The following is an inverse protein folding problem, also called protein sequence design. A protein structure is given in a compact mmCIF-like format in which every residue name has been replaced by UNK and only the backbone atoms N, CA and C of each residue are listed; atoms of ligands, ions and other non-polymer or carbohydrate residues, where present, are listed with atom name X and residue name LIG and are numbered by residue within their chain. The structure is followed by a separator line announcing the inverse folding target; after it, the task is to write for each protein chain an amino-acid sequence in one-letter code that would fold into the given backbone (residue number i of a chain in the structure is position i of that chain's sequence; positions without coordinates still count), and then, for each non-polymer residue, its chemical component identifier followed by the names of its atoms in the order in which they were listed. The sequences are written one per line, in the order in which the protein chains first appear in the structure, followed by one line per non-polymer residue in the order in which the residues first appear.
data_IF_441345943213
#
_entry.id   IF_441345943213
#
_cell.length_a   1.000
_cell.length_b   1.000
_cell.length_c   1.000
_cell.angle_alpha   90.00
_cell.angle_beta   90.00
_cell.angle_gamma   90.00
#
_symmetry.space_group_name_H-M   'P 1'
#
loop_
_entity.id
_entity.type
_entity.pdbx_description
1 polymer ?
#
# COMPACT_ATOMS: atom_id res chain seq x y z
N UNK A 1 1.00 -0.82 -22.79
CA UNK A 1 1.36 0.24 -22.82
C UNK A 1 2.66 0.51 -21.63
N UNK A 2 3.57 0.91 -21.80
CA UNK A 2 4.46 1.30 -20.81
C UNK A 2 4.14 2.84 -20.20
N UNK A 3 4.33 2.49 -18.93
CA UNK A 3 3.87 3.69 -18.20
C UNK A 3 4.93 4.94 -18.09
N UNK A 4 4.60 6.39 -18.14
CA UNK A 4 5.68 7.52 -18.32
C UNK A 4 6.63 7.00 -16.61
N UNK A 5 8.01 7.50 -17.04
CA UNK A 5 8.83 7.72 -16.01
C UNK A 5 8.32 8.69 -14.72
N UNK A 6 7.74 9.79 -14.93
CA UNK A 6 6.89 10.46 -14.05
C UNK A 6 5.92 9.71 -13.13
N UNK A 7 5.30 9.07 -13.76
CA UNK A 7 4.28 8.36 -12.99
C UNK A 7 4.96 7.05 -12.36
N UNK A 8 5.63 6.51 -12.94
CA UNK A 8 6.09 5.67 -12.04
C UNK A 8 6.67 5.96 -10.98
N UNK A 9 7.72 7.23 -11.03
CA UNK A 9 8.38 7.37 -9.86
C UNK A 9 7.43 8.37 -8.82
N UNK A 10 6.50 8.67 -9.38
CA UNK A 10 5.30 9.08 -8.12
C UNK A 10 4.58 8.00 -7.59
N UNK A 11 4.56 6.89 -8.03
CA UNK A 11 3.80 5.65 -7.63
C UNK A 11 5.50 5.59 -6.20
N UNK A 12 6.47 4.81 -6.90
CA UNK A 12 7.39 4.26 -6.68
C UNK A 12 7.48 5.34 -5.02
N UNK A 13 7.40 6.58 -4.94
CA UNK A 13 7.40 7.52 -3.77
C UNK A 13 6.46 7.66 -2.97
N UNK A 14 5.30 6.62 -3.09
CA UNK A 14 4.26 6.98 -2.41
C UNK A 14 4.43 5.32 -1.59
N UNK A 15 4.75 4.30 -2.43
CA UNK A 15 5.23 2.97 -1.54
C UNK A 15 5.93 3.08 -1.06
N UNK A 16 7.39 3.84 -1.29
CA UNK A 16 8.57 4.16 -0.05
C UNK A 16 7.69 4.99 0.63
N UNK A 17 6.96 5.74 0.81
CA UNK A 17 6.40 6.41 2.16
C UNK A 17 5.58 5.85 3.05
N UNK A 18 4.53 4.66 2.37
CA UNK A 18 3.99 3.76 2.95
C UNK A 18 5.04 2.60 4.09
N UNK A 19 6.12 2.02 3.28
CA UNK A 19 7.39 1.76 3.60
C UNK A 19 8.14 2.29 5.10
N UNK A 20 8.83 3.16 4.72
CA UNK A 20 9.33 4.10 5.75
C UNK A 20 8.83 4.58 6.80
N UNK A 21 7.45 5.11 6.75
CA UNK A 21 6.98 6.32 7.55
C UNK A 21 5.56 5.53 8.39
N UNK A 22 4.72 4.95 7.65
CA UNK A 22 3.38 4.28 8.20
C UNK A 22 4.43 2.77 8.68
N UNK A 23 5.02 2.06 7.98
CA UNK A 23 5.23 0.54 9.19
C UNK A 23 6.46 1.01 9.76
N UNK A 24 7.71 1.63 9.22
CA UNK A 24 9.03 1.49 9.69
C UNK A 24 8.97 2.45 11.29
N UNK A 25 8.05 4.08 11.20
CA UNK A 25 8.12 4.92 11.99
C UNK A 25 6.84 4.84 12.91
N UNK A 26 5.69 3.63 12.25
CA UNK A 26 4.45 3.59 12.64
C UNK A 26 3.72 4.82 12.60
N UNK A 27 3.89 5.93 11.65
CA UNK A 27 3.28 7.20 11.61
C UNK A 27 2.09 7.27 11.06
N UNK A 28 0.87 6.83 11.15
CA UNK A 28 -0.44 6.70 10.21
C UNK A 28 -0.61 7.56 10.02
N UNK A 29 -0.31 8.83 10.26
CA UNK A 29 -0.78 10.40 9.79
C UNK A 29 0.17 10.43 8.39
N UNK A 30 1.37 9.33 7.82
CA UNK A 30 1.56 9.31 6.54
C UNK A 30 0.81 9.05 5.49
N UNK A 31 -0.31 7.81 5.69
CA UNK A 31 -1.20 7.20 4.81
C UNK A 31 -2.23 8.07 4.49
N UNK A 32 -2.68 9.46 4.82
CA UNK A 32 -3.03 10.67 4.20
C UNK A 32 -2.47 10.90 3.02
N UNK A 33 -1.52 10.33 2.71
CA UNK A 33 -0.64 10.73 1.35
C UNK A 33 -0.38 9.14 0.73
N UNK A 34 -0.85 8.45 1.31
CA UNK A 34 -0.82 6.92 0.61
C UNK A 34 -2.02 6.74 -0.32
N UNK A 35 -3.03 6.88 0.70
CA UNK A 35 -4.49 6.78 0.04
C UNK A 35 -5.26 7.80 -0.25
N UNK A 36 -6.04 7.53 -1.18
CA UNK A 36 -6.80 8.52 -1.56
C UNK A 36 -8.05 8.65 -0.20
N UNK A 37 -9.13 9.84 0.58
CA UNK A 37 -9.36 10.12 1.80
C UNK A 37 -10.67 9.04 1.28
N UNK A 38 -11.36 8.15 0.39
CA UNK A 38 -12.71 7.69 -0.49
C UNK A 38 -11.82 6.27 -0.24
N UNK A 39 -10.71 5.83 -0.30
CA UNK A 39 -10.16 4.40 -0.42
C UNK A 39 -10.68 2.98 0.06
N UNK A 40 -10.71 2.19 -0.10
CA UNK A 40 -10.87 0.82 0.26
C UNK A 40 -9.79 0.29 0.70
N UNK A 41 -10.08 -0.58 0.95
CA UNK A 41 -8.98 -1.66 1.61
C UNK A 41 -9.81 -3.33 1.64
N UNK A 42 -8.98 -4.27 0.95
CA UNK A 42 -9.45 -5.60 1.01
C UNK A 42 -8.43 -6.55 1.87
N UNK A 43 -8.17 -5.96 2.88
CA UNK A 43 -7.58 -6.97 3.65
C UNK A 43 -7.98 -8.65 3.93
N UNK A 44 -6.95 -9.78 4.17
CA UNK A 44 -7.50 -11.01 4.13
C UNK A 44 -7.51 -11.42 5.22
N UNK A 45 -8.86 -12.10 5.44
CA UNK A 45 -9.52 -12.77 6.72
C UNK A 45 -9.86 -11.56 7.58
N UNK A 46 -10.54 -10.34 6.36
CA UNK A 46 -11.53 -9.20 7.65
C UNK A 46 -11.91 -9.02 6.20
N UNK A 47 -13.06 -7.90 6.81
CA UNK A 47 -14.39 -7.34 5.92
C UNK A 47 -13.55 -6.07 5.04
N UNK A 48 -14.14 -5.82 3.94
CA UNK A 48 -13.75 -4.87 3.43
C UNK A 48 -13.82 -3.03 4.11
N UNK A 49 -12.92 -2.25 4.41
CA UNK A 49 -12.95 -1.29 5.14
C UNK A 49 -12.78 0.15 3.99
N UNK A 50 -13.61 1.01 4.21
CA UNK A 50 -13.84 2.37 3.50
C UNK A 50 -13.22 3.60 3.83
N UNK A 51 -12.41 4.54 3.70
CA UNK A 51 -12.06 5.69 4.36
C UNK A 51 -10.91 5.72 4.80
N UNK A 52 -10.09 6.93 5.07
CA UNK A 52 -9.00 6.93 5.79
C UNK A 52 -8.80 6.67 6.57
N UNK A 53 -9.91 7.17 7.96
CA UNK A 53 -9.82 7.07 9.51
C UNK A 53 -10.15 5.30 9.62
N UNK A 54 -10.82 4.72 8.95
CA UNK A 54 -10.89 3.07 9.34
C UNK A 54 -9.50 2.45 8.53
N UNK A 55 -8.75 3.20 7.97
CA UNK A 55 -7.90 2.52 7.33
C UNK A 55 -6.72 2.76 8.39
N UNK A 56 -6.54 3.52 8.53
CA UNK A 56 -5.24 3.84 9.53
C UNK A 56 -5.93 3.20 10.68
N UNK A 57 -6.56 2.80 11.27
CA UNK A 57 -7.08 2.19 12.84
C UNK A 57 -6.69 0.69 12.40
N UNK A 58 -7.10 -0.07 11.20
CA UNK A 58 -6.74 -1.01 10.49
C UNK A 58 -5.31 -1.16 10.54
N UNK A 59 -4.37 -0.18 10.00
CA UNK A 59 -2.99 -0.23 10.10
C UNK A 59 -2.27 -0.48 11.10
N UNK A 60 -2.92 0.31 12.00
CA UNK A 60 -2.24 0.72 13.55
C UNK A 60 -2.14 -0.57 14.16
N UNK A 61 -3.52 -1.38 14.10
CA UNK A 61 -3.46 -2.67 14.88
C UNK A 61 -2.83 -3.92 14.50
N UNK A 62 -2.51 -3.79 12.90
CA UNK A 62 -2.25 -5.09 12.06
C UNK A 62 -0.85 -5.09 12.44
N UNK A 63 -0.17 -3.61 12.31
CA UNK A 63 1.66 -3.43 12.62
C UNK A 63 1.56 -3.66 14.21
N UNK A 64 0.48 -3.17 15.03
CA UNK A 64 1.28 -3.73 16.17
C UNK A 64 0.94 -4.93 16.53
N UNK A 65 0.04 -5.85 16.09
CA UNK A 65 -0.45 -6.86 16.76
C UNK A 65 1.01 -7.94 16.16
N UNK A 66 1.50 -8.23 14.90
CA UNK A 66 1.72 -8.60 14.49
C UNK A 66 3.32 -7.96 14.62
N UNK A 67 3.55 -7.28 15.17
CA UNK A 67 4.97 -6.40 15.37
C UNK A 67 5.97 -6.52 14.17
N UNK A 68 5.06 -5.57 13.42
CA UNK A 68 5.94 -5.40 11.81
C UNK A 68 7.12 -4.25 12.22
N UNK A 69 8.16 -4.88 11.53
CA UNK A 69 9.03 -3.61 11.75
C UNK A 69 9.43 -2.95 10.25
N UNK A 70 9.55 -4.04 9.17
CA UNK A 70 9.89 -3.30 8.06
C UNK A 70 9.00 -3.48 6.87
N UNK A 71 8.83 -3.36 5.84
CA UNK A 71 8.20 -3.84 4.64
C UNK A 71 8.89 -3.21 3.42
N UNK A 72 8.58 -4.10 2.42
CA UNK A 72 8.86 -3.39 0.85
C UNK A 72 7.90 -4.15 0.05
N UNK A 73 7.99 -3.15 -1.20
CA UNK A 73 6.82 -3.44 -2.24
C UNK A 73 8.16 -3.45 -3.28
N UNK A 74 7.65 -4.22 -4.39
CA UNK A 74 7.93 -4.00 -5.54
C UNK A 74 6.90 -4.58 -6.62
N UNK A 75 6.72 -4.01 -7.87
CA UNK A 75 5.90 -3.68 -8.70
C UNK A 75 6.11 -5.03 -9.80
N UNK A 76 5.70 -5.62 -10.09
CA UNK A 76 5.39 -7.35 -10.90
C UNK A 76 5.16 -6.15 -12.15
N UNK A 77 3.66 -5.57 -12.49
CA UNK A 77 3.35 -5.18 -13.31
C UNK A 77 2.67 -3.90 -12.95
N UNK A 78 2.24 -2.85 -14.38
CA UNK A 78 1.48 -1.65 -14.16
C UNK A 78 1.02 -1.37 -15.41
N UNK A 79 -0.25 -1.19 -15.36
CA UNK A 79 -0.99 -1.21 -16.71
C UNK A 79 -1.43 0.75 -16.34
N UNK A 80 -1.44 1.56 -17.50
CA UNK A 80 -2.43 2.93 -17.26
C UNK A 80 -3.91 2.09 -18.15
N UNK A 81 -5.26 2.88 -16.87
CA UNK A 81 -6.01 2.86 -17.48
C UNK A 81 -6.97 4.12 -17.53
N UNK A 82 -6.69 4.84 -18.71
CA UNK A 82 -7.02 6.27 -18.48
C UNK A 82 -5.83 7.13 -18.03
N UNK A 83 -7.23 7.52 -17.26
CA UNK A 83 -5.99 8.34 -16.19
C UNK A 83 -5.84 7.68 -15.11
N UNK A 84 -6.11 6.43 -14.67
CA UNK A 84 -5.64 5.80 -13.79
C UNK A 84 -4.62 4.43 -13.95
N UNK A 85 -3.95 3.86 -12.83
CA UNK A 85 -2.96 2.75 -13.22
C UNK A 85 -3.41 1.73 -12.57
N UNK A 86 -3.38 0.44 -12.78
CA UNK A 86 -3.58 -0.68 -12.00
C UNK A 86 -2.33 -1.56 -11.63
N UNK A 87 -1.77 -1.40 -10.82
CA UNK A 87 -0.55 -2.62 -10.07
C UNK A 87 -0.71 -3.59 -9.98
N UNK A 88 -0.14 -4.57 -9.84
CA UNK A 88 0.18 -6.01 -9.41
C UNK A 88 1.45 -6.39 -9.12
N UNK A 89 2.09 -6.48 -7.68
CA UNK A 89 3.16 -6.19 -7.21
C UNK A 89 3.09 -7.33 -5.99
N UNK A 90 4.33 -7.30 -5.21
CA UNK A 90 4.86 -8.57 -4.10
C UNK A 90 5.23 -7.34 -3.02
N UNK A 91 4.97 -7.66 -1.80
CA UNK A 91 5.24 -6.97 -0.43
C UNK A 91 5.77 -8.33 0.16
N UNK A 92 6.85 -7.78 1.15
CA UNK A 92 7.45 -8.21 1.70
C UNK A 92 7.45 -7.60 3.65
N UNK A 93 6.81 -8.17 4.28
CA UNK A 93 7.01 -8.07 5.73
C UNK A 93 8.21 -8.61 6.89
N UNK A 94 8.39 -7.77 7.38
CA UNK A 94 9.67 -8.20 8.68
C UNK A 94 9.13 -7.86 9.61
N UNK A 95 8.91 -9.62 10.47
CA UNK A 95 8.91 -8.82 11.99
C UNK A 95 9.72 -8.94 12.79
N UNK A 96 9.78 -8.54 14.25
CA UNK A 96 10.18 -8.29 15.02
C UNK A 96 11.49 -9.25 15.16
N UNK A 97 10.98 -10.78 14.89
CA UNK A 97 11.99 -12.23 15.42
C UNK A 97 12.68 -11.68 14.11
N UNK A 98 12.59 -11.38 13.01
CA UNK A 98 13.05 -11.19 11.78
C UNK A 98 12.21 -12.08 10.75
N UNK A 99 11.00 -12.92 10.53
CA UNK A 99 10.66 -13.25 10.20
C UNK A 99 10.11 -13.00 8.75
N UNK A 100 9.63 -13.22 7.58
CA UNK A 100 9.62 -12.84 6.61
C UNK A 100 8.05 -13.19 6.00
N UNK A 101 7.17 -12.81 5.81
CA UNK A 101 5.71 -12.69 5.83
C UNK A 101 5.76 -12.01 4.24
N UNK A 102 5.38 -13.69 3.14
CA UNK A 102 5.44 -12.69 1.88
C UNK A 102 4.04 -12.48 1.65
N UNK A 103 3.85 -11.62 0.49
CA UNK A 103 2.17 -11.02 0.37
C UNK A 103 2.48 -10.42 -0.99
N UNK A 104 1.02 -10.59 -1.73
CA UNK A 104 0.56 -10.11 -3.07
C UNK A 104 -0.19 -9.15 -3.27
N UNK A 105 -0.36 -8.62 -3.83
CA UNK A 105 -1.28 -7.64 -4.15
C UNK A 105 -2.09 -7.08 -5.49
N UNK A 106 -2.34 -6.42 -5.59
CA UNK A 106 -3.31 -5.52 -6.49
C UNK A 106 -3.48 -3.98 -5.79
N UNK A 107 -3.20 -2.90 -6.81
CA UNK A 107 -3.63 -1.62 -6.00
C UNK A 107 -3.98 -1.07 -7.53
N UNK A 108 -5.53 -0.21 -6.76
CA UNK A 108 -5.88 0.75 -8.89
C UNK A 108 -5.58 1.90 -7.39
N UNK A 109 -4.62 2.70 -8.68
CA UNK A 109 -3.97 3.92 -8.54
C UNK A 109 -4.64 4.74 -8.96
N UNK A 110 -4.75 6.29 -8.06
CA UNK A 110 -5.56 7.51 -9.12
C UNK A 110 -4.44 8.95 -8.26
N UNK A 111 -4.74 9.97 -9.60
CA UNK A 111 -4.32 11.19 -8.60
C UNK A 111 -5.05 11.65 -7.66
N UNK A 112 -4.63 12.39 -6.77
CA UNK A 112 -4.91 13.33 -6.22
C UNK A 112 -3.80 14.93 -6.36
N UNK A 113 -4.36 15.60 -7.12
CA UNK A 113 -3.63 16.33 -7.31
C UNK A 113 -2.13 15.99 -8.10
N UNK A 114 -1.04 16.63 -7.66
CA UNK A 114 0.53 16.27 -8.23
C UNK A 114 0.75 14.81 -7.33
N UNK A 115 0.00 14.11 -6.32
CA UNK A 115 0.59 12.84 -6.17
C UNK A 115 -0.52 11.44 -7.05
N UNK A 116 0.31 10.62 -6.64
CA UNK A 116 -0.39 9.41 -7.13
C UNK A 116 -0.37 8.42 -5.54
N UNK A 117 -1.99 8.08 -5.52
CA UNK A 117 -2.18 7.21 -4.08
C UNK A 117 -3.30 6.41 -4.86
N UNK A 118 -3.15 5.12 -3.67
CA UNK A 118 -3.74 4.15 -3.54
C UNK A 118 -5.39 3.74 -3.16
N UNK A 119 -6.29 3.89 -4.35
CA UNK A 119 -7.45 4.27 -4.35
C UNK A 119 -8.04 2.76 -4.27
N UNK A 120 -8.05 1.65 -4.30
CA UNK A 120 -8.13 0.35 -3.80
C UNK A 120 -6.98 -0.51 -3.81
N UNK A 121 -7.11 -1.38 -2.59
CA UNK A 121 -5.86 -1.97 -2.32
C UNK A 121 -6.59 -3.28 -1.73
N UNK A 122 -5.72 -4.55 -2.70
CA UNK A 122 -6.28 -5.85 -2.18
C UNK A 122 -5.22 -6.75 -2.04
N UNK A 123 -4.81 -7.51 -0.67
CA UNK A 123 -3.49 -8.55 -0.57
C UNK A 123 -4.11 -9.51 0.25
N UNK A 124 -3.22 -10.38 -0.32
CA UNK A 124 -3.21 -11.87 0.42
C UNK A 124 -2.05 -12.19 0.40
N UNK A 125 -1.90 -13.03 1.64
CA UNK A 125 -0.45 -13.98 1.78
C UNK A 125 -0.29 -15.57 1.00
N UNK A 126 1.02 -15.99 1.03
CA UNK A 126 1.71 -16.39 0.37
C UNK A 126 1.17 -18.16 1.19
N UNK A 127 0.36 -18.42 1.21
CA UNK A 127 0.12 -19.54 2.08
C UNK A 127 0.90 -20.96 1.40
#
# INVERSE_FOLDING_TARGET
MSLSDSILNGMHETNELFCSKAVRLRDMTALDHVYTPDAHILPPGADMIQGIAGIKSFWLSAITSLDVKDASLTTVSAESTGDTVVEIGRAELTLAGGQKVPVKYVVHWKRDGAAWKWHTDIWNMNQ
#
